data_IF_798740626216
#
_entry.id   IF_798740626216
#
_cell.length_a   1.000
_cell.length_b   1.000
_cell.length_c   1.000
_cell.angle_alpha   90.00
_cell.angle_beta   90.00
_cell.angle_gamma   90.00
#
_symmetry.space_group_name_H-M   'P 1'
#
loop_
_entity.id
_entity.type
_entity.pdbx_description
1 polymer ?
#
# COMPACT_ATOMS: atom_id res chain seq x y z
N UNK A 1 15.47 50.78 11.18
CA UNK A 1 14.69 50.22 11.23
C UNK A 1 15.48 48.82 11.29
N UNK A 2 15.35 47.86 12.17
CA UNK A 2 17.09 46.86 12.22
C UNK A 2 15.23 45.78 12.76
N UNK A 3 14.97 45.06 11.30
CA UNK A 3 14.19 43.65 11.48
C UNK A 3 14.91 42.57 12.08
N UNK A 4 14.53 42.56 13.04
CA UNK A 4 14.89 41.36 13.94
C UNK A 4 14.81 39.72 12.70
N UNK A 5 15.97 39.60 12.90
CA UNK A 5 16.35 37.77 12.01
C UNK A 5 15.62 37.31 12.56
N UNK A 6 15.06 37.13 13.80
CA UNK A 6 14.56 35.60 14.54
C UNK A 6 13.08 35.87 14.37
N UNK A 7 12.34 36.95 13.97
CA UNK A 7 10.63 36.67 13.50
C UNK A 7 10.41 35.92 12.67
N UNK A 8 11.25 35.81 11.02
CA UNK A 8 10.90 34.91 10.04
C UNK A 8 11.59 33.27 10.11
N UNK A 9 12.79 33.30 11.35
CA UNK A 9 12.88 31.80 11.45
C UNK A 9 12.25 30.98 12.45
N UNK A 10 10.98 31.46 13.31
CA UNK A 10 10.10 31.30 14.43
C UNK A 10 8.59 31.11 13.50
N UNK A 11 8.49 31.66 12.35
CA UNK A 11 6.85 31.34 11.65
C UNK A 11 7.84 30.29 10.31
N UNK A 12 9.10 29.50 10.06
CA UNK A 12 9.58 28.68 9.69
C UNK A 12 9.29 27.86 9.99
N UNK A 13 9.75 27.61 11.25
CA UNK A 13 9.65 26.51 12.50
C UNK A 13 8.28 26.10 12.83
N UNK A 14 7.39 27.31 13.09
CA UNK A 14 5.72 26.91 12.98
C UNK A 14 5.28 26.05 11.87
N UNK A 15 5.59 26.61 10.73
CA UNK A 15 4.67 25.87 9.73
C UNK A 15 5.20 24.53 9.21
N UNK A 16 6.35 23.79 9.79
CA UNK A 16 6.62 22.48 10.02
C UNK A 16 5.68 21.30 10.98
N UNK A 17 5.22 22.41 11.78
CA UNK A 17 4.05 21.66 12.65
C UNK A 17 2.80 21.82 12.14
N UNK A 18 2.47 22.28 10.88
CA UNK A 18 1.03 22.45 9.91
C UNK A 18 1.21 21.74 9.12
N UNK A 19 2.25 21.00 8.64
CA UNK A 19 2.93 19.67 7.51
C UNK A 19 1.65 18.51 7.80
N UNK A 20 0.83 18.24 6.83
CA UNK A 20 0.27 16.76 6.77
C UNK A 20 1.32 15.90 6.87
N UNK A 21 1.33 15.47 8.00
CA UNK A 21 2.47 14.30 8.74
C UNK A 21 1.92 12.99 7.22
N UNK A 22 2.52 13.01 6.05
CA UNK A 22 2.33 11.98 5.22
C UNK A 22 2.70 10.88 5.54
N UNK A 23 1.81 10.00 6.06
CA UNK A 23 2.04 8.65 7.20
C UNK A 23 2.08 7.47 6.02
N UNK A 24 3.43 7.62 6.28
CA UNK A 24 4.19 6.30 5.36
C UNK A 24 3.49 4.81 5.97
N UNK A 25 2.94 4.08 5.16
CA UNK A 25 2.10 2.85 5.24
C UNK A 25 3.21 1.49 5.45
N UNK A 26 3.30 1.33 6.58
CA UNK A 26 4.14 0.25 7.12
C UNK A 26 3.71 -0.69 6.27
N UNK A 27 4.32 -1.58 5.99
CA UNK A 27 4.03 -3.54 5.09
C UNK A 27 4.96 -4.13 5.41
N UNK A 28 4.81 -5.48 5.22
CA UNK A 28 5.69 -6.73 5.59
C UNK A 28 5.47 -7.48 4.48
N UNK A 29 6.15 -8.70 4.08
CA UNK A 29 6.36 -9.63 3.10
C UNK A 29 5.40 -10.76 4.02
N UNK A 30 4.05 -10.99 2.87
CA UNK A 30 3.17 -12.22 3.73
C UNK A 30 3.97 -13.42 4.45
N UNK A 31 5.07 -13.87 3.81
CA UNK A 31 6.42 -15.22 3.67
C UNK A 31 6.90 -14.94 5.22
N UNK A 32 6.99 -13.79 5.56
CA UNK A 32 7.73 -12.69 6.57
C UNK A 32 9.61 -12.66 5.83
N UNK A 33 9.76 -13.22 4.83
CA UNK A 33 11.31 -13.51 4.32
C UNK A 33 11.45 -12.96 3.01
N UNK A 34 10.24 -12.06 2.01
CA UNK A 34 10.55 -11.54 1.00
C UNK A 34 10.32 -12.62 -0.29
N UNK A 35 10.88 -12.48 -1.48
CA UNK A 35 10.57 -13.39 -2.26
C UNK A 35 12.23 -12.73 -2.95
N UNK A 36 11.99 -14.07 -4.30
CA UNK A 36 13.06 -13.77 -5.20
C UNK A 36 12.81 -12.60 -6.15
N UNK A 37 11.78 -12.99 -6.73
CA UNK A 37 11.24 -11.90 -7.94
C UNK A 37 11.85 -10.36 -7.68
N UNK A 38 11.80 -9.85 -6.21
CA UNK A 38 12.34 -8.27 -6.37
C UNK A 38 11.67 -7.95 -4.88
N UNK A 39 11.79 -7.01 -4.88
CA UNK A 39 11.70 -5.61 -3.62
C UNK A 39 10.61 -4.68 -3.76
N UNK A 40 9.86 -4.49 -2.71
CA UNK A 40 8.62 -3.87 -2.32
C UNK A 40 9.91 -2.84 -1.75
N UNK A 41 9.50 -1.61 -2.26
CA UNK A 41 9.95 -0.30 -2.09
C UNK A 41 9.01 0.67 -0.73
N UNK A 42 7.73 0.66 -1.09
CA UNK A 42 6.77 1.68 -0.74
C UNK A 42 5.27 0.93 -1.12
N UNK A 43 4.42 1.29 -0.05
CA UNK A 43 2.98 1.01 -0.39
C UNK A 43 2.33 2.57 -0.12
N UNK A 44 1.68 2.97 -1.20
CA UNK A 44 0.94 4.53 -0.92
C UNK A 44 -0.84 3.90 -1.13
N UNK A 45 -1.56 5.08 -0.24
CA UNK A 45 -2.79 3.82 -0.38
C UNK A 45 -3.50 5.99 0.22
N UNK A 46 -4.58 5.91 -0.83
CA UNK A 46 -5.06 7.30 -1.11
C UNK A 46 -6.82 6.78 -1.06
N UNK A 47 -7.76 7.52 -0.01
CA UNK A 47 -7.21 8.99 0.75
C UNK A 47 -6.37 8.24 1.99
N UNK A 48 -5.35 8.90 2.51
CA UNK A 48 -4.43 8.50 3.60
C UNK A 48 -4.62 9.82 4.94
N UNK A 49 -5.15 9.53 6.09
CA UNK A 49 -5.88 8.69 6.29
C UNK A 49 -7.15 8.13 6.03
N UNK A 50 -7.36 6.90 5.91
CA UNK A 50 -8.68 6.41 5.52
C UNK A 50 -9.55 7.00 6.42
N UNK A 51 -10.75 7.74 6.32
CA UNK A 51 -12.03 7.74 6.79
C UNK A 51 -13.01 7.14 6.57
N UNK A 52 -13.93 7.28 7.79
CA UNK A 52 -15.37 6.24 7.86
C UNK A 52 -16.31 6.31 6.61
N UNK A 53 -16.12 7.11 6.32
CA UNK A 53 -17.35 7.58 4.75
C UNK A 53 -16.51 6.79 3.24
N UNK A 54 -15.30 7.04 3.64
CA UNK A 54 -14.74 6.37 1.84
C UNK A 54 -15.31 4.81 2.18
N UNK A 55 -16.16 4.66 0.74
CA UNK A 55 -16.33 3.64 -0.12
C UNK A 55 -15.32 2.86 -0.94
N UNK A 56 -14.34 3.64 -0.90
CA UNK A 56 -13.20 3.08 -2.37
C UNK A 56 -11.68 3.82 -2.34
N UNK A 57 -10.62 3.01 -2.49
CA UNK A 57 -9.05 2.88 -1.90
C UNK A 57 -8.51 3.25 -3.59
N UNK A 58 -7.22 4.08 -3.71
CA UNK A 58 -6.28 3.80 -4.27
C UNK A 58 -5.21 2.93 -3.87
N UNK A 59 -4.55 2.08 -3.93
CA UNK A 59 -3.55 1.48 -3.72
C UNK A 59 -2.53 1.28 -4.53
N UNK A 60 -1.32 1.95 -4.47
CA UNK A 60 0.01 1.60 -5.03
C UNK A 60 1.14 0.95 -4.95
N UNK A 61 1.29 0.23 -5.11
CA UNK A 61 3.13 -0.67 -5.08
C UNK A 61 4.21 -0.70 -5.54
N UNK A 62 4.83 0.42 -4.88
CA UNK A 62 6.61 0.66 -5.83
C UNK A 62 7.45 -0.05 -5.38
N UNK A 63 8.24 -0.54 -6.44
CA UNK A 63 8.98 -1.81 -6.13
C UNK A 63 10.14 -1.50 -7.04
N UNK A 64 10.94 -2.94 -7.46
CA UNK A 64 11.79 -3.37 -8.34
C UNK A 64 11.71 -4.85 -8.53
N UNK A 65 11.80 -4.83 -10.19
CA UNK A 65 11.85 -6.29 -10.32
C UNK A 65 13.03 -6.64 -10.74
N UNK A 66 13.37 -8.22 -10.45
CA UNK A 66 14.43 -8.76 -10.96
C UNK A 66 14.61 -9.65 -11.94
N UNK A 67 13.17 -10.34 -11.82
CA UNK A 67 12.58 -11.25 -13.00
C UNK A 67 11.65 -10.47 -14.13
N UNK A 68 11.05 -10.58 -15.04
CA UNK A 68 9.93 -10.37 -15.91
C UNK A 68 8.72 -11.33 -15.68
N UNK A 69 7.43 -10.35 -15.76
CA UNK A 69 6.35 -11.06 -15.57
C UNK A 69 5.67 -10.44 -16.75
N UNK A 70 5.61 -11.63 -17.68
CA UNK A 70 4.70 -10.96 -18.86
C UNK A 70 3.24 -11.53 -19.26
N UNK A 71 2.59 -12.40 -18.63
CA UNK A 71 1.64 -12.94 -18.21
C UNK A 71 1.16 -12.87 -16.77
N UNK A 72 0.94 -11.89 -15.94
CA UNK A 72 0.56 -12.00 -14.57
C UNK A 72 -0.29 -10.98 -13.99
N UNK A 73 -1.29 -11.22 -12.75
CA UNK A 73 -2.41 -10.40 -12.41
C UNK A 73 -1.95 -10.17 -10.94
N UNK A 74 -2.27 -8.78 -10.56
CA UNK A 74 -2.19 -8.61 -9.53
C UNK A 74 -3.33 -8.50 -8.60
N UNK A 75 -3.23 -8.86 -7.41
CA UNK A 75 -5.27 -9.27 -6.64
C UNK A 75 -4.54 -8.76 -5.26
N UNK A 76 -6.00 -8.29 -4.90
CA UNK A 76 -5.94 -7.31 -3.42
C UNK A 76 -7.15 -8.08 -3.01
N UNK A 77 -6.37 -8.42 -1.35
CA UNK A 77 -7.32 -9.08 -0.72
C UNK A 77 -7.85 -7.92 0.71
N UNK A 78 -8.69 -8.28 1.21
CA UNK A 78 -8.81 -7.95 2.78
C UNK A 78 -8.82 -9.57 3.42
N UNK A 79 -7.98 -9.69 4.53
CA UNK A 79 -7.74 -10.70 5.16
C UNK A 79 -7.94 -10.87 6.65
N UNK A 80 -8.72 -11.46 7.35
CA UNK A 80 -8.50 -11.63 9.00
C UNK A 80 -8.04 -12.79 9.71
N UNK A 81 -8.35 -13.23 10.82
CA UNK A 81 -7.59 -14.68 10.87
C UNK A 81 -8.73 -15.84 10.13
N UNK A 82 -10.03 -15.89 9.49
CA UNK A 82 -10.86 -16.73 9.41
C UNK A 82 -10.89 -16.67 8.06
N UNK A 83 -11.08 -15.53 7.01
CA UNK A 83 -11.93 -14.81 6.09
C UNK A 83 -10.73 -14.21 5.47
N UNK A 84 -10.51 -14.46 3.88
CA UNK A 84 -10.00 -13.29 3.01
C UNK A 84 -10.86 -13.52 1.83
N UNK A 85 -11.12 -11.86 1.28
CA UNK A 85 -11.99 -12.03 0.61
C UNK A 85 -11.02 -10.99 -0.71
N UNK A 86 -11.23 -11.44 -1.72
CA UNK A 86 -10.83 -10.84 -2.83
C UNK A 86 -11.33 -9.65 -3.02
N UNK A 87 -10.79 -8.49 -3.17
CA UNK A 87 -11.73 -7.27 -3.51
C UNK A 87 -11.56 -6.42 -4.79
N UNK A 88 -9.98 -6.83 -5.37
CA UNK A 88 -9.37 -6.48 -6.81
C UNK A 88 -9.25 -7.41 -7.77
N UNK A 89 -9.21 -7.63 -8.85
CA UNK A 89 -8.00 -8.18 -9.48
C UNK A 89 -8.14 -7.73 -10.66
N UNK A 90 -6.82 -7.50 -11.38
CA UNK A 90 -6.46 -6.80 -12.90
C UNK A 90 -5.37 -7.59 -13.33
N UNK A 91 -4.82 -7.41 -14.30
CA UNK A 91 -4.13 -7.85 -15.32
C UNK A 91 -2.50 -7.05 -15.21
N UNK A 92 -1.21 -7.14 -14.86
CA UNK A 92 -0.15 -6.98 -15.28
C UNK A 92 0.81 -7.64 -15.80
N UNK A 93 1.94 -6.54 -16.52
CA UNK A 93 3.37 -6.89 -17.09
C UNK A 93 4.36 -6.37 -16.16
N UNK A 94 5.24 -6.68 -16.56
CA UNK A 94 6.61 -6.08 -15.58
C UNK A 94 7.64 -6.81 -16.06
N UNK A 95 8.76 -5.39 -16.70
CA UNK A 95 9.83 -5.86 -17.06
C UNK A 95 10.99 -6.35 -16.08
N UNK A 96 12.08 -7.05 -15.97
CA UNK A 96 12.93 -7.55 -15.34
C UNK A 96 14.09 -6.01 -15.29
N UNK A 97 14.92 -5.88 -14.56
CA UNK A 97 15.50 -4.96 -13.96
C UNK A 97 15.13 -3.87 -14.08
N UNK A 98 13.95 -3.01 -13.81
CA UNK A 98 13.22 -2.06 -13.58
C UNK A 98 12.26 -1.84 -12.75
N UNK A 99 12.21 -0.75 -12.32
CA UNK A 99 11.18 -0.16 -10.98
C UNK A 99 10.02 -0.38 -11.52
N UNK A 100 9.19 -1.11 -11.25
CA UNK A 100 7.75 -1.00 -11.30
C UNK A 100 6.44 -0.70 -10.51
N UNK A 101 5.60 0.49 -10.85
CA UNK A 101 4.89 0.79 -10.28
C UNK A 101 3.33 -0.36 -10.46
N UNK A 102 2.62 -0.27 -9.54
CA UNK A 102 1.41 -1.34 -9.34
C UNK A 102 -0.01 -0.39 -8.70
N UNK A 103 -0.35 0.71 -9.46
CA UNK A 103 -1.58 1.02 -9.51
C UNK A 103 -2.99 0.09 -9.32
N UNK A 104 -3.39 0.16 -8.45
CA UNK A 104 -4.62 -0.57 -8.23
C UNK A 104 -5.68 0.91 -7.62
N UNK A 105 -6.36 0.91 -8.73
CA UNK A 105 -7.52 1.78 -8.57
C UNK A 105 -9.05 1.11 -7.69
N UNK A 106 -9.98 2.03 -7.26
CA UNK A 106 -11.75 1.77 -6.90
C UNK A 106 -11.44 -0.07 -6.31
N UNK A 107 -10.36 0.14 -5.54
CA UNK A 107 -10.56 -1.01 -4.89
C UNK A 107 -11.22 -1.00 -3.17
N UNK A 108 -12.32 -1.69 -3.27
CA UNK A 108 -13.30 -1.65 -2.58
C UNK A 108 -13.14 -1.79 -0.96
N UNK A 109 -13.83 -0.28 -0.53
CA UNK A 109 -12.67 -0.70 1.64
C UNK A 109 -13.99 -1.44 2.03
N UNK A 110 -13.46 -2.05 2.33
CA UNK A 110 -14.03 -3.86 3.37
C UNK A 110 -13.85 -3.11 4.45
N UNK A 111 -14.18 -4.07 5.48
CA UNK A 111 -14.28 -3.89 6.96
C UNK A 111 -14.95 -5.58 7.53
N UNK A 112 -13.71 -6.29 8.08
CA UNK A 112 -14.11 -7.52 8.16
C UNK A 112 -14.05 -7.44 9.59
N UNK A 113 -14.54 -8.06 10.28
CA UNK A 113 -14.66 -8.61 11.96
C UNK A 113 -13.24 -8.38 12.29
N UNK A 114 -13.08 -7.84 13.78
CA UNK A 114 -11.62 -8.34 14.07
C UNK A 114 -11.03 -7.30 13.45
N UNK A 115 -8.99 -8.22 13.75
CA UNK A 115 -7.79 -7.30 13.70
C UNK A 115 -8.01 -8.07 11.96
N UNK A 116 -8.13 -6.73 11.28
CA UNK A 116 -7.92 -7.57 9.37
C UNK A 116 -6.76 -6.59 8.61
N UNK A 117 -5.89 -7.38 7.77
CA UNK A 117 -4.87 -6.39 7.04
C UNK A 117 -5.39 -6.50 5.10
N UNK A 118 -5.16 -5.76 5.14
CA UNK A 118 -5.15 -5.67 3.30
C UNK A 118 -3.74 -6.32 2.70
N UNK A 119 -4.17 -7.06 1.63
CA UNK A 119 -2.58 -7.93 1.23
C UNK A 119 -2.48 -7.65 -0.30
N UNK A 120 -1.66 -7.06 -0.77
CA UNK A 120 -1.43 -6.86 -2.29
C UNK A 120 -0.51 -8.09 -3.03
N UNK A 121 -1.19 -9.05 -3.63
CA UNK A 121 -0.18 -10.16 -4.27
C UNK A 121 0.16 -9.76 -5.75
N UNK A 122 0.77 -10.43 -6.32
CA UNK A 122 1.96 -10.12 -7.53
C UNK A 122 1.95 -11.77 -8.01
N UNK A 123 0.54 -12.30 -9.13
CA UNK A 123 1.02 -13.54 -9.62
C UNK A 123 1.33 -13.67 -11.04
N UNK A 124 2.14 -14.85 -11.08
CA UNK A 124 2.67 -15.18 -12.44
C UNK A 124 1.93 -16.24 -12.95
N UNK A 125 0.99 -15.96 -14.41
CA UNK A 125 0.15 -16.92 -14.83
C UNK A 125 0.81 -18.02 -15.84
N UNK A 126 1.92 -17.48 -15.67
CA UNK A 126 2.89 -18.55 -16.84
C UNK A 126 4.65 -18.53 -16.50
N UNK A 127 4.41 -19.65 -15.66
CA UNK A 127 5.45 -20.00 -14.71
C UNK A 127 6.33 -21.60 -15.26
N UNK A 128 7.04 -21.80 -16.02
CA UNK A 128 7.04 -23.01 -16.81
C UNK A 128 5.72 -23.47 -17.35
N UNK A 129 5.72 -24.95 -17.42
CA UNK A 129 4.67 -26.12 -17.74
C UNK A 129 3.30 -26.29 -17.09
N UNK A 130 3.74 -24.87 -15.23
CA UNK A 130 2.36 -24.97 -14.45
C UNK A 130 1.36 -24.55 -14.70
N UNK A 131 0.61 -24.91 -14.62
CA UNK A 131 -1.53 -24.87 -14.86
C UNK A 131 -1.54 -23.87 -13.50
N UNK A 132 -1.03 -23.38 -12.27
CA UNK A 132 -1.19 -22.73 -11.56
C UNK A 132 0.07 -21.85 -11.37
N UNK A 133 -0.96 -20.48 -10.86
CA UNK A 133 -0.37 -19.47 -10.78
C UNK A 133 0.78 -19.61 -9.89
N UNK A 134 2.11 -18.51 -10.21
CA UNK A 134 2.81 -18.66 -8.95
C UNK A 134 2.94 -17.60 -8.38
N UNK A 135 2.50 -17.16 -6.87
CA UNK A 135 2.77 -15.84 -6.18
C UNK A 135 4.34 -15.54 -6.00
N UNK A 136 4.78 -14.40 -6.66
CA UNK A 136 5.73 -13.82 -7.57
C UNK A 136 6.32 -12.77 -6.17
N UNK A 137 4.98 -12.23 -5.30
CA UNK A 137 5.28 -11.16 -4.33
C UNK A 137 4.15 -10.70 -3.76
N UNK A 138 4.25 -10.83 -2.51
CA UNK A 138 3.14 -10.52 -1.50
C UNK A 138 3.42 -9.94 -0.55
N UNK A 139 2.67 -8.50 -0.31
CA UNK A 139 2.50 -7.78 0.78
C UNK A 139 1.40 -7.58 1.75
N UNK A 140 1.66 -7.15 3.16
CA UNK A 140 0.80 -7.37 3.98
C UNK A 140 0.52 -5.84 4.44
N UNK A 141 -0.34 -4.94 4.74
CA UNK A 141 -0.08 -3.50 5.53
C UNK A 141 -2.45 -3.52 5.90
N UNK A 142 -1.72 -2.81 6.92
CA UNK A 142 -2.87 -2.25 7.96
C UNK A 142 -3.32 -0.93 7.30
N UNK A 143 -4.87 -0.20 6.82
CA UNK A 143 -5.26 0.83 6.69
C UNK A 143 -5.02 1.89 7.67
N UNK A 144 -4.15 2.81 6.83
CA UNK A 144 -3.95 4.31 8.08
C UNK A 144 -5.72 4.44 8.04
N UNK A 145 -6.07 4.09 9.38
CA UNK A 145 -7.29 5.11 9.79
C UNK A 145 -6.94 6.13 10.48
N UNK A 146 -7.77 6.86 10.11
CA UNK A 146 -7.94 8.46 11.65
C UNK A 146 -8.56 8.21 12.41
N UNK A 147 -7.91 8.05 13.50
CA UNK A 147 -8.40 7.86 14.33
C UNK A 147 -9.38 8.55 15.12
N UNK A 148 -10.78 8.26 15.50
CA UNK A 148 -11.66 9.10 15.70
C UNK A 148 -11.14 9.36 17.37
N UNK A 149 -11.18 11.16 17.42
CA UNK A 149 -10.55 11.45 18.45
C UNK A 149 -12.03 11.71 18.82
N UNK A 150 -12.58 10.75 20.04
CA UNK A 150 -13.78 10.88 20.72
C UNK A 150 -13.44 11.85 21.54
N UNK A 151 -13.68 13.18 21.14
CA UNK A 151 -13.70 14.06 22.23
C UNK A 151 -14.85 14.42 23.13
N UNK A 152 -14.22 13.61 24.07
CA UNK A 152 -15.19 13.72 25.70
C UNK A 152 -15.91 14.95 25.75
N UNK A 153 -16.88 14.97 25.88
CA UNK A 153 -17.70 16.32 26.27
C UNK A 153 -17.99 16.20 27.87
#
# INVERSE_FOLDING_TARGET
>A
MAISYVQPLLLLLGSLFFLPALRAVNFEYCNKSGYDFGNVTHVNISPNPVGPDVGELSITVIGYAKESIHTGSIEVYAKSENITDLLRKQPCTIESGTKFVLPLSEVPKDILEGNYKYGVSLLDEKVGDSKEAKVRMCVDFDLPTSSSTLSSA
#
